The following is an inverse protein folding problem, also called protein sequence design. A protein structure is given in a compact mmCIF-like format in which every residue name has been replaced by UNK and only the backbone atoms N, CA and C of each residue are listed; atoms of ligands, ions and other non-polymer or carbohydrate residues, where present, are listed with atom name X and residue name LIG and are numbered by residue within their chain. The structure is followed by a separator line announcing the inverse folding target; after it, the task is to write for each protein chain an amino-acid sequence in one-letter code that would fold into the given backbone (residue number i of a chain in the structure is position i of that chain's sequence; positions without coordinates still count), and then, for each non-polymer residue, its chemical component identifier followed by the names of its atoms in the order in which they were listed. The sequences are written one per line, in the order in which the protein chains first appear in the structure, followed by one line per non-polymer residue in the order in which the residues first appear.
data_IF_246245912255
#
_entry.id   IF_246245912255
#
_cell.length_a   1.000
_cell.length_b   1.000
_cell.length_c   1.000
_cell.angle_alpha   90.00
_cell.angle_beta   90.00
_cell.angle_gamma   90.00
#
_symmetry.space_group_name_H-M   'P 1'
#
loop_
_entity.id
_entity.type
_entity.pdbx_description
1 polymer ?
#
# COMPACT_ATOMS: atom_id res chain seq x y z
N UNK A 1 -4.37 -8.09 12.90
CA UNK A 1 -3.39 -7.32 12.21
C UNK A 1 -2.93 -7.72 11.04
N UNK A 2 -2.74 -7.13 9.81
CA UNK A 2 -2.51 -7.46 8.77
C UNK A 2 -0.71 -8.04 9.17
N UNK A 3 0.07 -8.84 8.93
CA UNK A 3 1.05 -8.84 8.78
C UNK A 3 2.05 -8.23 7.55
N UNK A 4 2.91 -7.47 7.71
CA UNK A 4 3.77 -6.82 6.19
C UNK A 4 5.05 -7.01 6.50
N UNK A 5 5.62 -7.17 5.18
CA UNK A 5 7.45 -6.94 4.95
C UNK A 5 7.24 -5.87 3.44
N UNK A 6 8.35 -5.27 4.25
CA UNK A 6 9.23 -4.84 2.94
C UNK A 6 9.26 -5.32 1.56
N UNK A 7 9.08 -5.27 0.33
CA UNK A 7 8.58 -6.18 -0.68
C UNK A 7 7.19 -6.55 -0.39
N UNK A 8 5.97 -6.26 0.27
CA UNK A 8 4.94 -6.73 -0.06
C UNK A 8 3.87 -6.21 -1.19
N UNK A 9 3.05 -6.57 -1.94
CA UNK A 9 2.13 -5.43 -2.82
C UNK A 9 0.90 -5.39 -1.74
N UNK A 10 0.18 -4.97 -1.41
CA UNK A 10 -1.52 -4.78 -0.90
C UNK A 10 -2.00 -3.86 -1.68
N UNK A 11 -3.23 -4.07 -1.28
CA UNK A 11 -4.52 -3.07 -1.59
C UNK A 11 -4.68 -2.17 -0.78
N UNK A 12 -4.87 -1.03 -1.39
CA UNK A 12 -5.49 0.63 -0.61
C UNK A 12 -6.70 0.23 -0.78
N UNK A 13 -7.08 0.94 0.42
CA UNK A 13 -8.68 1.17 -0.12
C UNK A 13 -9.23 2.62 -0.82
N UNK A 14 -10.02 2.42 -1.41
CA UNK A 14 -10.64 3.82 -2.16
C UNK A 14 -11.07 4.76 -1.01
N UNK A 15 -10.64 5.98 -1.05
CA UNK A 15 -11.07 7.21 -0.42
C UNK A 15 -11.93 8.33 -1.36
N UNK A 16 -12.16 9.66 -0.77
CA UNK A 16 -13.34 9.96 -1.99
C UNK A 16 -12.53 10.15 -2.93
N UNK A 17 -11.29 10.57 -3.22
CA UNK A 17 -10.58 11.16 -4.33
C UNK A 17 -10.07 9.96 -5.29
N UNK A 18 -9.71 9.20 -4.92
CA UNK A 18 -8.85 7.66 -5.46
C UNK A 18 -10.11 6.40 -5.08
N UNK A 19 -9.58 5.85 -5.94
CA UNK A 19 -9.83 4.28 -6.50
C UNK A 19 -9.21 3.39 -5.49
N UNK A 20 -9.64 2.22 -4.66
CA UNK A 20 -8.67 1.07 -4.66
C UNK A 20 -7.64 0.92 -5.67
N UNK A 21 -6.52 0.62 -5.03
CA UNK A 21 -5.30 0.43 -5.94
C UNK A 21 -4.20 0.15 -5.36
N UNK A 22 -3.07 -1.01 -6.26
CA UNK A 22 -1.90 -1.73 -5.74
C UNK A 22 -1.27 -0.75 -5.03
N UNK A 23 0.05 -1.16 -4.44
CA UNK A 23 0.99 -0.05 -3.45
C UNK A 23 1.86 -1.25 -3.18
N UNK A 24 2.87 -1.16 -3.75
CA UNK A 24 4.42 -2.10 -3.42
C UNK A 24 4.77 -1.14 -1.81
N UNK A 25 4.81 -1.97 -1.04
CA UNK A 25 5.23 -1.61 0.54
C UNK A 25 7.31 -1.39 0.28
N UNK A 26 7.96 -0.64 0.79
CA UNK A 26 9.18 -0.42 0.56
C UNK A 26 9.46 0.11 1.93
N UNK A 27 9.20 0.47 2.99
CA UNK A 27 9.08 1.04 4.41
C UNK A 27 7.78 0.66 5.10
N UNK A 28 8.12 -0.09 6.52
CA UNK A 28 7.11 0.06 7.71
C UNK A 28 7.95 0.76 8.84
N UNK A 29 6.66 1.12 8.84
CA UNK A 29 6.32 2.90 10.24
C UNK A 29 5.72 2.68 11.27
N UNK A 30 5.30 3.03 11.97
CA UNK A 30 4.85 2.46 13.54
C UNK A 30 3.05 2.40 13.17
N UNK A 31 2.60 3.79 12.29
CA UNK A 31 1.38 3.28 11.55
C UNK A 31 1.02 4.05 10.44
N UNK A 32 1.96 3.45 9.14
CA UNK A 32 1.95 3.74 7.79
C UNK A 32 2.90 2.78 6.95
N UNK A 33 2.79 2.62 5.87
CA UNK A 33 3.77 1.79 5.38
C UNK A 33 4.44 3.09 3.86
N UNK A 34 5.85 2.91 3.73
CA UNK A 34 6.11 3.68 2.66
C UNK A 34 6.57 3.10 1.64
N UNK A 35 6.38 3.52 -0.01
CA UNK A 35 6.75 3.00 -1.10
C UNK A 35 5.60 3.57 -2.31
N UNK A 36 5.39 2.67 -3.23
CA UNK A 36 5.20 3.07 -4.80
C UNK A 36 3.81 2.53 -4.92
N UNK A 37 2.47 3.48 -5.26
CA UNK A 37 1.53 2.99 -6.33
C UNK A 37 1.67 2.36 -7.36
N UNK A 38 1.40 1.30 -7.99
CA UNK A 38 1.40 0.23 -8.67
C UNK A 38 0.36 0.49 -10.19
N UNK A 39 -0.87 0.51 -9.19
CA UNK A 39 -2.14 0.77 -10.39
C UNK A 39 -2.36 2.08 -9.62
N UNK A 40 -4.18 2.93 -10.60
CA UNK A 40 -4.63 3.65 -10.71
C UNK A 40 -3.89 4.77 -10.89
N UNK A 41 -4.60 6.21 -10.21
CA UNK A 41 -4.55 7.45 -10.69
C UNK A 41 -2.99 8.04 -10.40
N UNK A 42 -2.35 7.43 -9.25
CA UNK A 42 -1.17 7.58 -8.44
C UNK A 42 -0.33 6.93 -8.99
N UNK A 43 0.07 6.28 -9.92
CA UNK A 43 0.61 5.04 -10.14
C UNK A 43 2.40 5.52 -10.53
N UNK A 44 2.93 5.06 -10.19
CA UNK A 44 4.40 5.07 -10.11
C UNK A 44 4.87 6.78 -8.98
N UNK A 45 4.04 7.10 -8.04
CA UNK A 45 3.87 8.34 -7.08
C UNK A 45 4.61 7.47 -5.81
N UNK A 46 4.98 8.16 -4.91
CA UNK A 46 6.01 7.40 -3.70
C UNK A 46 4.44 8.31 -2.83
N UNK A 47 3.98 6.97 -1.55
CA UNK A 47 3.27 7.50 -0.22
C UNK A 47 3.35 7.14 0.71
N UNK A 48 2.84 7.18 1.41
CA UNK A 48 2.86 6.75 2.82
C UNK A 48 1.47 6.61 3.57
N UNK A 49 0.35 5.40 2.85
CA UNK A 49 -0.41 5.52 3.55
C UNK A 49 -0.72 4.87 5.38
N UNK A 50 -1.89 5.37 5.63
CA UNK A 50 -2.23 4.18 6.87
C UNK A 50 -2.07 3.48 6.62
N UNK A 51 -1.48 2.49 8.25
CA UNK A 51 -2.44 1.22 7.65
C UNK A 51 -3.60 0.39 8.18
N UNK A 52 -4.68 1.71 8.52
CA UNK A 52 -6.08 1.10 8.33
C UNK A 52 -6.72 1.24 7.26
N UNK A 53 -6.00 1.60 6.06
CA UNK A 53 -6.20 2.24 4.54
C UNK A 53 -5.44 0.76 4.05
N UNK A 54 -4.74 -0.08 4.58
CA UNK A 54 -4.14 -1.53 4.01
C UNK A 54 -5.62 -2.49 4.30
N UNK A 55 -6.04 -2.99 3.30
CA UNK A 55 -6.86 -3.74 3.51
C UNK A 55 -6.86 -5.56 3.47
N UNK A 56 -5.52 -5.85 2.73
CA UNK A 56 -4.65 -7.36 2.71
C UNK A 56 -3.64 -7.27 1.92
N UNK A 57 -2.97 -8.08 1.97
CA UNK A 57 -2.06 -8.67 0.94
C UNK A 57 -2.60 -9.04 -0.25
N UNK A 58 -1.83 -8.74 -1.33
CA UNK A 58 -1.84 -9.42 -2.96
C UNK A 58 -0.84 -9.81 -3.00
N UNK A 59 0.05 -10.05 -2.51
CA UNK A 59 1.19 -10.69 -2.91
C UNK A 59 2.36 -10.19 -2.24
N UNK A 60 3.03 -11.12 -1.17
CA UNK A 60 4.10 -11.20 -0.63
C UNK A 60 5.71 -10.88 -1.22
N UNK A 61 6.13 -10.45 -0.64
CA UNK A 61 7.88 -10.70 -1.35
C UNK A 61 7.92 -11.97 -1.68
N UNK A 62 8.86 -12.15 -2.15
CA UNK A 62 10.01 -13.68 -2.07
C UNK A 62 10.80 -14.04 -1.13
#
# INVERSE_FOLDING_TARGET
MIELNPGDTVVIRAGEDWPEHLFRVDYIFDDCVGGYSLTGPMAGEYGEPDLGLVLRVHASAD
#
